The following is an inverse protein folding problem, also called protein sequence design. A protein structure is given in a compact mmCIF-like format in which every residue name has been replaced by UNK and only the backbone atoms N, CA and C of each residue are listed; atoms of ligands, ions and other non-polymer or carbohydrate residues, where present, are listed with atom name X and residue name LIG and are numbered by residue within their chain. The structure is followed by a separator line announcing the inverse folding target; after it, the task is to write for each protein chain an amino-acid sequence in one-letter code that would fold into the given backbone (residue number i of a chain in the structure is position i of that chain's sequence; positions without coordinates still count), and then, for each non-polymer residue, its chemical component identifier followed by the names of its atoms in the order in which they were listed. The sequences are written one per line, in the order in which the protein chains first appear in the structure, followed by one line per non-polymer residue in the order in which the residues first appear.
data_IF_107677429331
#
_entry.id   IF_107677429331
#
_cell.length_a   1.000
_cell.length_b   1.000
_cell.length_c   1.000
_cell.angle_alpha   90.00
_cell.angle_beta   90.00
_cell.angle_gamma   90.00
#
_symmetry.space_group_name_H-M   'P 1'
#
loop_
_entity.id
_entity.type
_entity.pdbx_description
1 polymer ?
#
# COMPACT_ATOMS: atom_id res chain seq x y z
N UNK A 1 15.69 24.61 -22.67
CA UNK A 1 14.82 24.11 -23.05
C UNK A 1 14.74 22.00 -23.05
N UNK A 2 15.87 21.98 -22.54
CA UNK A 2 16.34 20.32 -22.86
C UNK A 2 16.29 19.70 -21.55
N UNK A 3 16.12 20.60 -20.47
CA UNK A 3 16.90 20.26 -19.09
C UNK A 3 14.75 20.06 -18.01
N UNK A 4 14.34 20.89 -18.75
CA UNK A 4 12.53 21.28 -18.14
C UNK A 4 12.23 19.63 -18.43
N UNK A 5 11.90 19.15 -19.75
CA UNK A 5 11.41 17.57 -20.74
C UNK A 5 11.95 16.51 -19.38
N UNK A 6 13.22 16.59 -19.03
CA UNK A 6 13.78 15.75 -17.71
C UNK A 6 13.18 15.46 -16.59
N UNK A 7 12.79 16.82 -16.11
CA UNK A 7 12.83 16.76 -14.45
C UNK A 7 11.39 16.40 -14.15
N UNK A 8 10.53 17.31 -15.55
CA UNK A 8 9.17 16.74 -15.77
C UNK A 8 8.74 15.00 -15.73
N UNK A 9 9.59 14.43 -16.32
CA UNK A 9 9.64 12.56 -16.29
C UNK A 9 10.17 12.07 -14.99
N UNK A 10 11.07 12.92 -14.56
CA UNK A 10 11.34 12.35 -13.22
C UNK A 10 10.72 11.94 -11.91
N UNK A 11 9.99 13.71 -12.54
CA UNK A 11 8.48 13.84 -11.05
C UNK A 11 7.23 12.50 -11.49
N UNK A 12 7.43 12.53 -12.42
CA UNK A 12 5.87 11.76 -13.00
C UNK A 12 6.30 10.27 -12.80
N UNK A 13 7.71 9.74 -12.76
CA UNK A 13 7.85 8.56 -12.62
C UNK A 13 7.84 8.36 -10.98
N UNK A 14 8.07 9.27 -10.30
CA UNK A 14 7.86 9.29 -9.33
C UNK A 14 6.82 8.98 -8.28
N UNK A 15 5.85 10.10 -8.72
CA UNK A 15 4.54 10.03 -8.85
C UNK A 15 4.00 8.61 -8.89
N UNK A 16 3.95 8.18 -9.85
CA UNK A 16 3.57 6.81 -10.34
C UNK A 16 4.21 5.61 -9.85
N UNK A 17 4.74 5.56 -9.12
CA UNK A 17 5.88 4.45 -8.20
C UNK A 17 5.29 4.44 -7.38
N UNK A 18 4.89 5.82 -6.47
CA UNK A 18 4.52 5.42 -4.74
C UNK A 18 3.25 4.96 -5.06
N UNK A 19 2.28 5.42 -6.03
CA UNK A 19 0.77 5.10 -5.90
C UNK A 19 0.76 3.45 -6.31
N UNK A 20 1.71 2.96 -7.71
CA UNK A 20 1.74 1.58 -8.07
C UNK A 20 2.35 0.68 -6.69
N UNK A 21 3.45 1.03 -5.64
CA UNK A 21 3.53 0.54 -5.08
C UNK A 21 2.98 0.47 -3.51
N UNK A 22 2.48 1.28 -3.30
CA UNK A 22 1.55 1.67 -1.94
C UNK A 22 -0.10 0.75 -2.75
N UNK A 23 -0.27 0.73 -3.71
CA UNK A 23 -1.52 0.12 -4.09
C UNK A 23 -1.17 -1.75 -3.96
N UNK A 24 0.02 -1.85 -4.86
CA UNK A 24 0.03 -3.64 -4.97
C UNK A 24 0.39 -4.25 -3.48
N UNK A 25 1.18 -3.42 -2.26
CA UNK A 25 1.21 -3.82 -0.70
C UNK A 25 -0.41 -3.80 -0.51
N UNK A 26 -0.92 -3.09 -0.49
CA UNK A 26 -2.47 -3.10 0.08
C UNK A 26 -3.06 -4.11 -0.43
N UNK A 27 -2.87 -4.28 -1.67
CA UNK A 27 -3.27 -6.56 -2.58
C UNK A 27 -2.44 -7.23 -2.00
N UNK A 28 -1.08 -7.34 -1.89
CA UNK A 28 -0.45 -8.09 -1.43
C UNK A 28 -0.95 -8.70 -0.09
N UNK A 29 -0.87 -7.20 1.23
CA UNK A 29 -1.33 -7.82 2.53
C UNK A 29 -3.07 -8.24 2.68
N UNK A 30 -3.58 -7.87 1.92
CA UNK A 30 -5.22 -8.92 2.21
C UNK A 30 -4.61 -10.23 1.46
N UNK A 31 -3.87 -10.82 0.78
CA UNK A 31 -3.15 -12.16 0.36
C UNK A 31 -2.82 -12.41 1.37
N UNK A 32 -1.80 -11.76 2.29
CA UNK A 32 -0.98 -12.66 3.93
C UNK A 32 -2.57 -12.27 4.62
N UNK A 33 -3.34 -11.61 5.11
CA UNK A 33 -4.31 -11.66 6.03
C UNK A 33 -5.54 -13.08 5.27
N UNK A 34 -5.47 -13.31 4.18
CA UNK A 34 -6.14 -14.44 3.66
C UNK A 34 -5.71 -15.54 4.04
N UNK A 35 -4.36 -16.13 3.76
CA UNK A 35 -3.17 -17.04 4.67
C UNK A 35 -3.06 -16.96 6.16
N UNK A 36 -3.34 -16.38 7.09
CA UNK A 36 -3.53 -16.29 8.05
C UNK A 36 -4.68 -16.37 9.04
N UNK A 37 -5.82 -16.47 8.21
CA UNK A 37 -7.01 -15.91 8.94
C UNK A 37 -7.84 -16.61 8.31
N UNK A 38 -8.15 -16.93 6.77
CA UNK A 38 -8.64 -17.61 5.94
C UNK A 38 -9.93 -16.33 5.56
N UNK A 39 -10.75 -17.27 4.75
CA UNK A 39 -12.37 -16.58 4.77
C UNK A 39 -13.20 -17.10 5.65
N UNK A 40 -14.52 -16.67 5.82
CA UNK A 40 -15.67 -17.00 6.56
C UNK A 40 -15.52 -15.93 8.17
N UNK A 41 -17.22 -16.33 8.47
CA UNK A 41 -17.17 -15.63 9.85
C UNK A 41 -15.55 -15.27 10.88
N UNK A 42 -15.20 -16.39 10.83
CA UNK A 42 -13.65 -15.98 11.87
C UNK A 42 -13.33 -15.47 10.64
N UNK A 43 -12.57 -15.00 9.85
CA UNK A 43 -11.81 -14.03 9.65
C UNK A 43 -12.40 -12.59 9.38
N UNK A 44 -13.60 -13.02 9.04
CA UNK A 44 -14.41 -11.50 8.65
C UNK A 44 -14.35 -10.43 9.90
N UNK A 45 -14.46 -11.42 11.35
CA UNK A 45 -14.90 -10.98 12.43
C UNK A 45 -13.33 -10.69 12.78
N UNK A 46 -12.12 -10.86 12.57
CA UNK A 46 -10.87 -10.75 13.00
C UNK A 46 -10.84 -9.41 12.90
N UNK A 47 -10.18 -8.63 14.39
CA UNK A 47 -9.83 -7.33 14.10
C UNK A 47 -8.14 -7.36 13.94
N UNK A 48 -7.65 -8.30 14.04
CA UNK A 48 -6.09 -8.81 14.01
C UNK A 48 -5.43 -8.35 12.56
N UNK A 49 -6.69 -8.50 11.60
CA UNK A 49 -6.34 -8.09 9.94
C UNK A 49 -6.09 -6.71 10.18
N UNK A 50 -6.25 -5.72 10.54
CA UNK A 50 -5.98 -4.25 10.73
C UNK A 50 -4.64 -4.19 11.12
N UNK A 51 -4.27 -4.94 12.15
CA UNK A 51 -2.59 -5.07 12.55
C UNK A 51 -1.57 -5.34 11.74
N UNK A 52 -2.10 -6.06 10.71
CA UNK A 52 -1.23 -6.70 9.50
C UNK A 52 -1.14 -5.45 8.72
N UNK A 53 -2.29 -4.74 8.30
CA UNK A 53 -2.18 -3.91 7.00
C UNK A 53 -1.62 -2.51 8.20
N UNK A 54 -1.52 -2.09 9.37
CA UNK A 54 -0.78 -1.04 9.94
C UNK A 54 0.84 -1.29 10.24
N UNK A 55 0.94 -2.80 9.91
CA UNK A 55 2.16 -3.21 9.90
C UNK A 55 3.41 -2.87 8.28
N UNK A 56 1.92 -3.33 7.18
CA UNK A 56 2.03 -3.28 5.88
C UNK A 56 2.40 -1.34 5.70
N UNK A 57 1.60 -0.25 6.17
CA UNK A 57 1.68 1.25 5.83
C UNK A 57 3.01 1.32 6.78
N UNK A 58 3.79 0.53 7.45
CA UNK A 58 4.80 1.04 8.59
C UNK A 58 5.82 0.95 7.86
N UNK A 59 5.89 -0.26 7.38
CA UNK A 59 6.89 -0.97 6.27
C UNK A 59 7.20 -0.21 4.97
N UNK A 60 6.04 0.52 4.77
CA UNK A 60 6.03 1.41 3.48
C UNK A 60 6.97 2.57 3.56
N UNK A 61 7.03 2.97 4.56
CA UNK A 61 8.31 4.29 5.14
C UNK A 61 9.28 3.68 4.64
N UNK A 62 10.06 2.45 5.54
CA UNK A 62 11.81 2.83 5.24
C UNK A 62 11.47 2.35 3.60
N UNK A 63 11.00 1.28 3.00
CA UNK A 63 10.71 1.07 1.66
C UNK A 63 10.76 2.18 0.55
N UNK A 64 10.40 3.48 0.97
CA UNK A 64 9.83 4.35 0.14
C UNK A 64 11.57 4.88 0.27
N UNK A 65 11.92 5.32 1.63
CA UNK A 65 13.01 5.97 1.98
C UNK A 65 14.06 5.54 0.78
N UNK A 66 14.09 3.96 1.17
CA UNK A 66 14.77 3.21 0.26
C UNK A 66 15.14 3.33 -1.52
N UNK A 67 13.80 3.38 -1.36
CA UNK A 67 13.85 3.57 -3.09
C UNK A 67 14.83 4.78 -3.63
N UNK A 68 15.05 5.92 -2.66
CA UNK A 68 15.54 7.15 -3.15
C UNK A 68 14.65 8.13 -4.08
N UNK A 69 13.52 7.45 -3.98
CA UNK A 69 12.18 8.03 -5.45
C UNK A 69 12.25 9.91 -4.42
N UNK A 70 12.41 9.84 -2.95
CA UNK A 70 12.28 11.33 -2.04
C UNK A 70 13.63 11.72 -1.92
N UNK A 71 14.10 13.05 -1.86
CA UNK A 71 14.98 13.67 -0.95
C UNK A 71 14.47 13.55 0.35
N UNK A 72 15.66 13.31 1.43
CA UNK A 72 15.25 13.20 2.67
C UNK A 72 14.23 14.43 3.61
N UNK A 73 14.25 15.61 3.16
CA UNK A 73 13.56 17.05 3.02
C UNK A 73 12.82 17.09 2.23
N UNK A 74 11.81 16.21 1.23
CA UNK A 74 10.40 16.20 1.14
C UNK A 74 9.18 15.93 1.74
N UNK A 75 9.79 14.64 2.49
CA UNK A 75 8.54 14.09 2.88
C UNK A 75 7.55 14.61 4.09
N UNK A 76 6.96 15.20 3.27
CA UNK A 76 5.57 16.24 4.56
C UNK A 76 4.45 14.97 4.72
N UNK A 77 3.65 15.62 5.59
CA UNK A 77 2.64 14.70 6.30
C UNK A 77 1.53 14.02 5.20
N UNK A 78 1.60 15.22 4.14
CA UNK A 78 0.76 14.37 3.21
C UNK A 78 0.88 13.08 2.35
N UNK A 79 2.45 12.65 2.20
CA UNK A 79 2.67 11.83 1.71
C UNK A 79 2.41 10.40 2.47
N UNK A 80 2.84 10.49 3.40
CA UNK A 80 2.35 9.34 4.97
C UNK A 80 0.95 9.16 4.90
N UNK A 81 -0.14 10.52 5.05
CA UNK A 81 -1.79 10.01 4.53
C UNK A 81 -2.33 9.54 3.51
N UNK A 82 -1.49 10.21 2.48
CA UNK A 82 -1.79 9.28 0.95
C UNK A 82 -1.32 8.01 0.88
N UNK A 83 0.12 7.17 1.71
CA UNK A 83 0.70 5.89 1.13
C UNK A 83 -0.58 4.90 1.66
N UNK A 84 -0.89 5.55 3.61
CA UNK A 84 -1.22 4.91 4.47
C UNK A 84 -2.62 5.14 3.99
N UNK A 85 -3.27 6.15 3.62
CA UNK A 85 -4.78 5.91 3.13
C UNK A 85 -4.83 4.85 1.57
N UNK A 86 -3.53 4.85 0.43
CA UNK A 86 -4.20 4.15 -0.65
C UNK A 86 -4.57 2.92 -0.04
N UNK A 87 -3.02 2.35 0.63
CA UNK A 87 -2.86 0.90 1.34
C UNK A 87 -3.91 0.58 1.53
N UNK A 88 -4.20 0.66 2.64
CA UNK A 88 -5.49 0.91 3.45
C UNK A 88 -6.95 0.40 2.82
N UNK A 89 -7.41 1.51 1.35
CA UNK A 89 -7.49 1.11 0.54
C UNK A 89 -8.33 0.20 -0.26
N UNK A 90 -7.03 0.36 -1.02
CA UNK A 90 -7.04 -1.30 -1.91
C UNK A 90 -6.89 -2.41 -0.94
N UNK A 91 -6.43 -2.41 0.18
CA UNK A 91 -6.71 -3.64 0.91
C UNK A 91 -8.14 -4.21 1.42
N UNK A 92 -9.04 -3.28 1.97
CA UNK A 92 -9.57 -3.22 2.13
C UNK A 92 -10.69 -3.95 1.29
N UNK A 93 -10.65 -3.29 0.34
CA UNK A 93 -11.75 -3.35 -1.33
C UNK A 93 -11.30 -5.16 -1.73
N UNK A 94 -9.54 -5.39 -1.79
CA UNK A 94 -9.62 -6.95 -2.14
C UNK A 94 -9.74 -7.60 -0.75
N UNK A 95 -9.47 -7.59 0.03
CA UNK A 95 -9.81 -8.14 1.27
C UNK A 95 -11.70 -8.28 1.44
N UNK A 96 -12.27 -7.24 0.94
CA UNK A 96 -14.09 -7.79 1.24
C UNK A 96 -14.38 -8.96 -0.06
N UNK A 97 -13.55 -8.17 -1.15
CA UNK A 97 -13.84 -9.19 -2.13
C UNK A 97 -13.38 -11.22 -2.14
N UNK A 98 -12.19 -10.79 -1.31
CA UNK A 98 -11.72 -11.82 -0.93
C UNK A 98 -13.20 -13.28 0.20
N UNK A 99 -13.26 -12.53 1.14
CA UNK A 99 -14.12 -12.41 2.61
C UNK A 99 -15.43 -13.11 1.69
N UNK A 100 -16.16 -11.83 0.47
CA UNK A 100 -17.06 -12.64 -0.11
C UNK A 100 -17.17 -13.65 -1.52
N UNK A 101 -16.17 -13.78 -1.66
CA UNK A 101 -16.08 -14.89 -2.93
C UNK A 101 -15.58 -16.13 -1.97
N UNK A 102 -15.11 -15.93 -0.89
CA UNK A 102 -14.58 -17.32 -0.09
C UNK A 102 -14.02 -17.89 -0.63
N UNK A 103 -12.79 -16.97 -1.00
CA UNK A 103 -11.68 -18.16 -1.65
C UNK A 103 -10.67 -18.59 -0.46
N UNK A 104 -10.36 -19.80 -0.89
CA UNK A 104 -9.39 -20.53 -0.03
C UNK A 104 -8.03 -20.86 -0.97
N UNK A 105 -7.19 -20.44 -0.21
CA UNK A 105 -5.41 -21.26 -0.44
C UNK A 105 -4.90 -22.09 0.10
#
# INVERSE_FOLDING_TARGET
MSTESISDRYEHIRSVSVTALSALLGVATAFVCLSLYGTGEAGAQNQEALLVVLGAIVIQFPLIKLSGIYNEDEFGAKHYLFIAFMTFSLWFVTWGILLTTGVTI
#
